data_IF_212028720182
#
_entry.id   IF_212028720182
#
_cell.length_a   1.000
_cell.length_b   1.000
_cell.length_c   1.000
_cell.angle_alpha   90.00
_cell.angle_beta   90.00
_cell.angle_gamma   90.00
#
_symmetry.space_group_name_H-M   'P 1'
#
loop_
_entity.id
_entity.type
_entity.pdbx_description
1 polymer ?
#
# COMPACT_ATOMS: atom_id res chain seq x y z
N UNK A 1 -19.27 -1.80 6.79
CA UNK A 1 -17.53 -1.96 5.95
C UNK A 1 -16.94 -1.65 7.34
N UNK A 2 -15.60 -2.47 6.68
CA UNK A 2 -14.30 -2.63 7.28
C UNK A 2 -13.47 -1.56 7.17
N UNK A 3 -12.90 -0.71 8.29
CA UNK A 3 -11.43 0.13 8.47
C UNK A 3 -10.97 0.39 9.76
N UNK A 4 -9.70 0.48 9.05
CA UNK A 4 -8.47 0.61 8.73
C UNK A 4 -8.19 -1.36 9.02
N UNK A 5 -8.66 -1.70 9.80
CA UNK A 5 -8.18 -3.23 9.68
C UNK A 5 -9.66 -4.36 9.88
N UNK A 6 -9.23 -5.45 9.36
CA UNK A 6 -10.48 -6.60 9.48
C UNK A 6 -9.90 -7.72 10.05
N UNK A 7 -10.44 -8.93 11.04
CA UNK A 7 -9.67 -10.03 11.79
C UNK A 7 -10.15 -11.03 10.39
N UNK A 8 -9.43 -12.23 10.75
CA UNK A 8 -9.94 -13.05 9.74
C UNK A 8 -11.08 -13.81 10.02
N UNK A 9 -11.85 -14.08 11.46
CA UNK A 9 -13.48 -14.29 11.52
C UNK A 9 -13.95 -13.30 11.37
N UNK A 10 -14.12 -11.91 11.14
CA UNK A 10 -14.88 -10.85 10.45
C UNK A 10 -14.58 -11.24 8.77
N UNK A 11 -13.62 -11.19 8.26
CA UNK A 11 -13.64 -11.49 6.68
C UNK A 11 -13.86 -13.08 6.77
N UNK A 12 -14.15 -14.05 7.24
CA UNK A 12 -14.96 -15.46 7.28
C UNK A 12 -16.46 -14.94 7.06
N UNK A 13 -16.85 -13.93 7.94
CA UNK A 13 -18.15 -13.57 8.01
C UNK A 13 -19.09 -12.61 6.84
N UNK A 14 -18.04 -12.02 6.06
CA UNK A 14 -18.01 -11.02 5.20
C UNK A 14 -18.44 -11.83 3.76
N UNK A 15 -17.22 -12.76 3.93
CA UNK A 15 -17.23 -13.94 2.79
C UNK A 15 -18.98 -14.78 2.79
N UNK A 16 -18.96 -15.12 4.01
CA UNK A 16 -20.32 -15.58 3.92
C UNK A 16 -21.36 -14.81 3.48
N UNK A 17 -21.85 -13.50 3.71
CA UNK A 17 -22.71 -12.65 3.73
C UNK A 17 -23.25 -12.31 2.46
N UNK A 18 -22.25 -13.01 1.40
CA UNK A 18 -22.79 -12.67 -0.26
C UNK A 18 -22.83 -11.21 -0.94
N UNK A 19 -22.25 -10.13 0.47
CA UNK A 19 -21.60 -8.79 0.39
C UNK A 19 -20.47 -8.50 -0.77
N UNK A 20 -20.76 -7.40 -1.66
CA UNK A 20 -19.65 -7.37 -2.67
C UNK A 20 -18.34 -7.37 -1.85
N UNK A 21 -17.53 -8.28 -2.35
CA UNK A 21 -15.96 -8.23 -1.73
C UNK A 21 -14.95 -8.84 -2.73
N UNK A 22 -13.93 -8.18 -2.35
CA UNK A 22 -12.69 -8.26 -3.50
C UNK A 22 -11.34 -8.32 -2.33
N UNK A 23 -10.65 -9.40 -2.03
CA UNK A 23 -9.63 -9.67 -1.47
C UNK A 23 -8.19 -9.48 -2.64
N UNK A 24 -7.48 -8.77 -1.93
CA UNK A 24 -6.12 -8.63 -2.57
C UNK A 24 -4.74 -9.25 -2.23
N UNK A 25 -3.95 -10.15 -2.36
CA UNK A 25 -2.79 -10.70 -2.56
C UNK A 25 -1.61 -9.81 -3.13
N UNK A 26 -1.12 -9.01 -1.66
CA UNK A 26 0.22 -8.05 -2.15
C UNK A 26 1.65 -8.79 -1.75
N UNK A 27 1.58 -10.05 -1.23
CA UNK A 27 2.69 -10.83 -1.00
C UNK A 27 4.45 -10.11 -2.05
N UNK A 28 4.96 -9.81 -1.25
CA UNK A 28 6.31 -9.40 -2.27
C UNK A 28 7.93 -10.12 -1.44
N UNK A 29 8.83 -9.93 -2.10
CA UNK A 29 10.31 -10.11 -1.84
C UNK A 29 10.73 -8.97 -2.41
N UNK A 30 11.18 -7.85 -1.67
CA UNK A 30 12.24 -7.22 -2.62
C UNK A 30 13.41 -7.70 -3.34
N UNK A 31 14.26 -8.66 -2.72
CA UNK A 31 15.46 -9.36 -3.21
C UNK A 31 14.60 -10.35 -4.29
N UNK A 32 13.74 -10.84 -4.08
CA UNK A 32 13.38 -12.39 -4.93
C UNK A 32 11.80 -11.47 -5.51
N UNK A 33 11.91 -10.54 -6.17
CA UNK A 33 10.45 -10.14 -7.10
C UNK A 33 9.42 -11.03 -7.67
N UNK A 34 9.94 -11.82 -8.35
CA UNK A 34 9.29 -13.21 -8.28
C UNK A 34 8.63 -14.38 -7.06
N UNK A 35 8.90 -14.08 -5.96
CA UNK A 35 8.57 -14.98 -5.01
C UNK A 35 7.17 -14.98 -4.54
N UNK A 36 6.58 -13.57 -4.60
CA UNK A 36 5.19 -13.19 -4.17
C UNK A 36 4.56 -14.01 -5.33
N UNK A 37 4.98 -14.47 -6.67
CA UNK A 37 3.81 -15.09 -7.67
C UNK A 37 4.14 -16.28 -7.14
N UNK A 38 5.37 -16.74 -6.81
CA UNK A 38 5.46 -18.17 -6.59
C UNK A 38 3.99 -18.86 -5.32
N UNK A 39 4.61 -17.64 -4.18
CA UNK A 39 3.81 -17.62 -2.63
C UNK A 39 2.10 -17.85 -3.76
N UNK A 40 1.76 -17.08 -3.75
CA UNK A 40 0.06 -16.90 -4.38
C UNK A 40 0.13 -17.79 -5.26
N UNK A 41 0.52 -18.42 -6.40
CA UNK A 41 0.46 -19.60 -6.81
C UNK A 41 0.16 -21.01 -5.99
N UNK A 42 1.01 -20.91 -5.09
CA UNK A 42 1.35 -22.42 -4.27
C UNK A 42 -0.40 -21.99 -2.81
N UNK A 43 -0.54 -20.72 -2.79
CA UNK A 43 -2.08 -20.48 -1.60
C UNK A 43 -2.26 -19.30 -1.36
N UNK A 44 -3.36 -18.81 -1.37
CA UNK A 44 -4.27 -18.00 -1.15
C UNK A 44 -5.21 -17.72 -0.64
N UNK A 45 -5.73 -16.80 -0.21
CA UNK A 45 -7.60 -16.67 0.08
C UNK A 45 -8.05 -16.73 -1.29
N UNK A 46 -8.83 -17.74 -0.79
CA UNK A 46 -10.06 -18.58 -2.08
C UNK A 46 -10.67 -17.16 -2.56
N UNK A 47 -10.34 -16.91 -3.95
CA UNK A 47 -10.54 -15.57 -4.80
C UNK A 47 -10.02 -14.50 -4.50
N UNK A 48 -8.73 -14.27 -3.70
CA UNK A 48 -8.36 -13.44 -3.96
C UNK A 48 -7.59 -12.87 -4.95
N UNK A 49 -7.72 -11.58 -5.76
CA UNK A 49 -6.65 -11.20 -6.95
C UNK A 49 -5.41 -11.02 -6.35
N UNK A 50 -4.37 -11.15 -7.43
CA UNK A 50 -3.04 -10.64 -7.08
C UNK A 50 -2.49 -9.52 -7.36
N UNK A 51 -2.19 -8.54 -6.66
CA UNK A 51 -1.77 -7.33 -6.39
C UNK A 51 0.29 -6.97 -6.38
N UNK A 52 0.75 -7.18 -7.39
CA UNK A 52 1.79 -6.96 -7.48
C UNK A 52 2.57 -5.90 -7.31
N UNK A 53 3.29 -5.38 -6.66
CA UNK A 53 4.29 -4.44 -6.09
C UNK A 53 4.68 -3.65 -7.10
N UNK A 54 5.51 -4.87 -8.17
CA UNK A 54 6.13 -4.06 -9.25
C UNK A 54 5.01 -3.88 -10.47
N UNK A 55 4.28 -4.84 -10.73
CA UNK A 55 2.97 -4.69 -11.99
C UNK A 55 2.22 -3.69 -12.23
N UNK A 56 1.51 -3.66 -10.32
CA UNK A 56 0.15 -3.39 -9.95
C UNK A 56 0.09 -2.14 -9.50
N UNK A 57 0.80 -1.91 -8.66
CA UNK A 57 1.21 -0.68 -7.53
C UNK A 57 2.37 0.06 -7.98
N UNK A 58 3.24 -0.05 -8.97
CA UNK A 58 4.08 0.48 -9.30
C UNK A 58 3.91 1.08 -10.69
N UNK A 59 4.88 2.37 -11.25
CA UNK A 59 4.87 2.91 -12.44
C UNK A 59 6.40 2.49 -13.42
N UNK A 60 6.08 1.90 -13.49
CA UNK A 60 7.50 1.15 -15.18
C UNK A 60 7.49 1.57 -16.42
N UNK A 61 8.29 1.96 -17.05
CA UNK A 61 8.79 2.68 -18.47
C UNK A 61 8.07 1.19 -19.17
N UNK A 62 8.99 0.26 -18.42
CA UNK A 62 8.95 -1.19 -19.24
C UNK A 62 7.40 -1.91 -19.55
N UNK A 63 6.36 -1.27 -19.09
CA UNK A 63 4.85 -1.82 -18.97
C UNK A 63 4.58 -1.91 -20.97
N UNK A 64 4.38 -3.24 -21.47
CA UNK A 64 3.65 -3.12 -22.80
C UNK A 64 2.22 -2.21 -22.46
N UNK A 65 1.67 -1.91 -23.11
CA UNK A 65 0.53 -1.01 -23.11
C UNK A 65 -0.54 -2.18 -22.50
N UNK A 66 -1.70 -0.87 -22.17
CA UNK A 66 -2.51 -1.43 -21.02
C UNK A 66 -3.01 -2.98 -21.34
N UNK A 67 -3.80 -3.73 -20.75
CA UNK A 67 -4.27 -5.07 -21.19
C UNK A 67 -5.34 -4.84 -22.49
N UNK A 68 -5.20 -4.11 -23.45
CA UNK A 68 -5.76 -4.90 -24.85
C UNK A 68 -5.47 -5.84 -25.65
N UNK A 69 -6.75 -5.92 -25.95
CA UNK A 69 -5.91 -7.48 -26.91
C UNK A 69 -5.52 -7.09 -28.47
N UNK A 70 -4.93 -8.26 -28.42
CA UNK A 70 -3.99 -8.07 -29.68
C UNK A 70 -4.47 -7.91 -30.98
N UNK A 71 -5.57 -6.92 -31.08
CA UNK A 71 -6.33 -6.71 -32.10
C UNK A 71 -6.23 -5.56 -32.52
N UNK A 72 -5.96 -4.50 -32.31
CA UNK A 72 -5.87 -3.10 -32.84
C UNK A 72 -4.32 -2.74 -33.23
N UNK A 73 -3.98 -3.70 -33.88
CA UNK A 73 -2.81 -3.17 -34.79
C UNK A 73 -3.48 -2.89 -35.83
N UNK A 74 -3.97 -1.57 -36.37
CA UNK A 74 -3.99 -1.07 -37.78
C UNK A 74 -4.72 0.26 -37.88
N UNK A 75 -4.39 1.15 -37.76
CA UNK A 75 -4.52 2.89 -38.33
C UNK A 75 -3.99 3.57 -38.03
N UNK A 76 -2.91 3.93 -38.87
CA UNK A 76 -1.75 5.13 -38.62
C UNK A 76 -2.78 6.26 -39.82
N UNK A 77 -2.58 7.28 -38.50
CA UNK A 77 -2.86 8.46 -39.14
C UNK A 77 -3.84 9.59 -38.09
N UNK A 78 -3.45 9.85 -37.25
CA UNK A 78 -3.78 11.53 -37.00
C UNK A 78 -3.48 12.03 -35.49
N UNK A 79 -2.27 13.10 -35.95
CA UNK A 79 -1.60 14.00 -34.88
C UNK A 79 -2.86 14.91 -34.38
N UNK A 80 -3.32 14.22 -33.76
CA UNK A 80 -3.92 15.69 -31.82
C UNK A 80 -3.22 15.36 -30.79
N UNK A 81 -2.53 16.65 -30.56
CA UNK A 81 -1.39 16.32 -29.05
C UNK A 81 -2.46 16.25 -28.46
N UNK A 82 -2.10 14.59 -27.46
CA UNK A 82 -3.18 14.32 -26.09
C UNK A 82 -1.74 14.76 -25.33
N UNK A 83 -2.55 15.34 -24.19
CA UNK A 83 -1.62 15.84 -23.00
C UNK A 83 -1.24 14.45 -22.32
N UNK A 84 0.32 13.99 -22.11
CA UNK A 84 0.45 12.38 -21.89
C UNK A 84 -0.29 12.63 -20.34
N UNK A 85 -1.28 11.88 -20.20
CA UNK A 85 -1.76 11.56 -18.91
C UNK A 85 -0.92 10.47 -18.17
N UNK A 86 -0.11 9.45 -18.74
CA UNK A 86 0.81 8.31 -18.07
C UNK A 86 1.89 8.78 -17.77
N UNK A 87 2.32 9.95 -17.11
CA UNK A 87 3.18 9.66 -16.32
C UNK A 87 3.23 9.49 -14.54
N UNK A 88 4.20 8.82 -13.88
CA UNK A 88 4.35 8.78 -12.44
C UNK A 88 4.16 9.50 -11.45
N UNK A 89 3.04 9.40 -10.57
CA UNK A 89 2.65 10.49 -9.74
C UNK A 89 3.73 10.74 -8.69
N UNK A 90 4.99 10.02 -9.05
CA UNK A 90 6.30 10.12 -7.84
C UNK A 90 7.09 9.42 -8.38
N UNK A 91 8.62 9.27 -8.09
CA UNK A 91 9.44 9.16 -8.18
C UNK A 91 10.02 8.04 -7.37
N UNK A 92 11.48 7.62 -7.52
CA UNK A 92 12.45 6.33 -6.77
C UNK A 92 12.14 5.21 -7.50
N UNK A 93 12.26 4.14 -6.38
CA UNK A 93 12.53 2.73 -6.52
C UNK A 93 11.12 1.81 -6.63
N UNK A 94 9.94 2.11 -6.15
CA UNK A 94 8.55 1.87 -6.60
C UNK A 94 7.66 3.31 -6.98
N UNK A 95 8.13 3.63 -8.13
CA UNK A 95 7.11 5.15 -8.94
C UNK A 95 5.69 4.53 -8.34
N UNK A 96 4.91 6.05 -7.80
CA UNK A 96 3.72 5.33 -7.86
C UNK A 96 2.91 5.72 -9.51
N UNK A 97 1.96 4.95 -9.83
CA UNK A 97 1.31 5.14 -10.84
C UNK A 97 0.62 6.03 -10.54
N UNK A 98 0.00 7.45 -12.26
CA UNK A 98 -1.27 8.21 -12.14
C UNK A 98 -2.34 7.41 -11.57
N UNK A 99 -3.12 8.64 -11.07
CA UNK A 99 -4.56 7.88 -10.58
C UNK A 99 -5.36 7.08 -11.36
N UNK A 100 -4.89 8.12 -12.78
CA UNK A 100 -5.79 7.18 -13.70
C UNK A 100 -5.52 5.91 -14.14
N UNK A 101 -4.29 5.41 -14.25
CA UNK A 101 -3.82 4.67 -14.62
C UNK A 101 -4.00 3.55 -13.41
N UNK A 102 -3.75 3.91 -12.27
CA UNK A 102 -4.28 2.62 -11.52
C UNK A 102 -5.40 2.31 -10.96
N UNK A 103 -6.44 3.37 -11.18
CA UNK A 103 -8.24 3.41 -11.71
C UNK A 103 -8.28 2.43 -12.71
N UNK A 104 -7.29 2.53 -13.49
CA UNK A 104 -7.66 1.57 -14.88
C UNK A 104 -7.22 0.02 -14.65
N UNK A 105 -6.25 -0.18 -13.88
CA UNK A 105 -5.43 -1.58 -13.50
C UNK A 105 -7.07 -2.07 -12.28
N UNK A 106 -7.72 -1.50 -11.65
CA UNK A 106 -8.40 -1.79 -10.90
C UNK A 106 -10.09 -2.01 -11.85
N UNK A 107 -10.32 -1.27 -12.38
CA UNK A 107 -11.37 -1.64 -13.12
C UNK A 107 -11.05 -2.90 -14.09
N UNK A 108 -9.81 -3.40 -14.36
CA UNK A 108 -9.27 -4.31 -15.52
C UNK A 108 -9.61 -5.56 -14.70
N UNK A 109 -9.02 -5.90 -13.19
CA UNK A 109 -9.47 -6.72 -12.56
C UNK A 109 -10.86 -6.64 -12.07
N UNK A 110 -11.61 -6.46 -12.75
CA UNK A 110 -13.02 -6.24 -11.88
C UNK A 110 -13.86 -5.58 -11.04
N UNK A 111 -12.74 -4.59 -10.23
CA UNK A 111 -12.84 -4.08 -8.52
C UNK A 111 -14.01 -2.80 -8.87
N UNK A 112 -14.96 -2.90 -7.88
CA UNK A 112 -16.24 -1.92 -8.57
C UNK A 112 -15.96 -1.29 -7.18
N UNK A 113 -16.27 0.15 -7.21
CA UNK A 113 -16.79 1.08 -5.85
C UNK A 113 -18.03 0.45 -4.88
N UNK A 114 -18.20 -0.43 -5.07
CA UNK A 114 -19.76 -1.03 -4.11
C UNK A 114 -19.19 -1.92 -3.58
N UNK A 115 -17.95 -2.41 -3.48
CA UNK A 115 -16.82 -3.61 -3.06
C UNK A 115 -16.46 -3.42 -1.64
N UNK A 116 -16.03 -4.08 -0.77
CA UNK A 116 -15.39 -3.89 0.41
C UNK A 116 -14.30 -4.71 0.11
N UNK A 117 -12.97 -3.72 -0.31
CA UNK A 117 -11.53 -4.62 -0.50
C UNK A 117 -11.03 -5.33 0.71
N UNK A 118 -10.61 -5.42 0.99
CA UNK A 118 -9.31 -6.69 1.46
C UNK A 118 -8.38 -6.69 1.74
N UNK A 119 -7.11 -6.10 1.85
CA UNK A 119 -5.32 -6.59 1.63
C UNK A 119 -4.91 -6.92 2.81
N UNK A 120 -3.83 -8.07 1.87
CA UNK A 120 -3.21 -8.87 2.76
C UNK A 120 -1.60 -9.19 2.21
N UNK A 121 -1.07 -8.87 3.09
CA UNK A 121 1.01 -10.11 2.60
C UNK A 121 0.83 -11.14 3.31
N UNK A 122 2.08 -11.60 3.34
CA UNK A 122 2.91 -12.41 4.54
C UNK A 122 3.83 -12.23 5.28
N UNK A 123 4.28 -9.99 4.78
CA UNK A 123 5.82 -10.16 5.35
C UNK A 123 4.98 -8.93 6.17
N UNK A 124 4.03 -9.21 7.43
CA UNK A 124 3.23 -7.69 8.43
C UNK A 124 2.79 -6.87 7.91
N UNK A 125 1.86 -6.98 7.13
CA UNK A 125 1.56 -5.78 6.33
C UNK A 125 2.14 -4.74 5.34
N UNK A 126 3.60 -5.16 5.32
CA UNK A 126 4.45 -4.24 4.80
C UNK A 126 4.48 -4.06 3.37
N UNK A 127 3.83 -4.73 2.52
CA UNK A 127 3.26 -4.65 0.72
C UNK A 127 1.82 -4.11 1.11
N UNK A 128 1.22 -5.00 1.86
CA UNK A 128 0.03 -5.00 1.52
C UNK A 128 -0.79 -3.25 1.79
N UNK A 129 0.28 -2.21 2.77
CA UNK A 129 0.03 -0.87 2.92
C UNK A 129 -0.16 -0.24 1.91
N UNK A 130 0.83 -1.06 0.79
CA UNK A 130 0.82 -0.05 -0.34
C UNK A 130 -0.43 0.39 -0.97
N UNK A 131 -1.46 -0.65 -1.22
CA UNK A 131 -2.55 -0.79 -1.64
C UNK A 131 -4.09 -0.33 -0.87
N UNK A 132 -3.78 -0.81 0.19
CA UNK A 132 -4.75 -0.27 1.13
C UNK A 132 -4.97 1.74 1.22
N UNK A 133 -3.46 2.48 1.08
CA UNK A 133 -3.32 3.80 0.68
C UNK A 133 -3.60 4.04 -0.85
N UNK A 134 -3.18 3.55 -1.52
CA UNK A 134 -3.81 3.51 -2.90
C UNK A 134 -5.46 3.52 -3.66
N UNK A 135 -5.52 2.82 -2.36
CA UNK A 135 -7.07 2.84 -2.66
C UNK A 135 -7.75 3.82 -2.38
N UNK A 136 -7.42 4.36 -1.40
CA UNK A 136 -7.91 5.66 -0.40
C UNK A 136 -7.71 6.59 -1.19
N UNK A 137 -6.18 6.73 -1.73
CA UNK A 137 -5.96 7.74 -2.32
C UNK A 137 -6.69 7.81 -4.03
N UNK A 138 -7.26 6.94 -4.36
CA UNK A 138 -8.66 7.12 -5.45
C UNK A 138 -9.65 7.28 -5.33
N UNK A 139 -9.43 7.13 -3.66
CA UNK A 139 -11.23 8.04 -3.14
C UNK A 139 -11.88 6.69 -2.77
N UNK A 140 -11.39 5.58 -2.59
CA UNK A 140 -12.05 4.30 -2.25
C UNK A 140 -11.47 4.02 -0.38
N UNK A 141 -12.86 4.55 0.38
CA UNK A 141 -12.56 4.28 1.90
C UNK A 141 -12.55 2.78 2.21
N UNK A 142 -13.79 2.14 1.75
CA UNK A 142 -14.14 0.83 2.09
C UNK A 142 -13.30 -0.09 2.02
N UNK A 143 -12.01 -0.11 2.78
CA UNK A 143 -10.55 -1.04 2.37
C UNK A 143 -10.02 -1.34 4.29
N UNK A 144 -9.72 -2.82 4.22
CA UNK A 144 -9.18 -2.85 5.37
C UNK A 144 -8.34 -3.51 4.74
N UNK A 145 -7.12 -3.75 5.97
CA UNK A 145 -5.80 -4.76 5.95
C UNK A 145 -6.11 -5.70 6.56
N UNK A 146 -6.06 -6.99 6.67
CA UNK A 146 -6.52 -8.43 6.78
C UNK A 146 -5.28 -8.47 8.06
N UNK A 147 -5.69 -8.46 9.31
CA UNK A 147 -4.62 -8.36 10.39
C UNK A 147 -4.31 -9.86 10.87
N UNK A 148 -2.62 -9.29 10.64
CA UNK A 148 -2.08 -11.07 10.86
C UNK A 148 -1.90 -11.72 9.63
N UNK A 149 -2.77 -11.32 8.41
CA UNK A 149 -2.12 -11.49 7.19
C UNK A 149 -2.70 -12.97 6.67
N UNK A 150 -1.96 -13.54 5.68
CA UNK A 150 -2.18 -15.20 5.51
C UNK A 150 -2.41 -16.11 6.70
N UNK A 151 -1.27 -15.64 7.21
CA UNK A 151 -0.88 -16.85 8.33
C UNK A 151 -2.02 -16.67 9.56
N UNK A 152 -2.67 -15.61 9.67
CA UNK A 152 -3.78 -15.39 10.84
C UNK A 152 -5.16 -15.68 9.77
N UNK A 153 -5.03 -15.81 8.60
CA UNK A 153 -6.46 -16.64 7.59
C UNK A 153 -6.26 -17.88 8.26
N UNK A 154 -5.50 -18.51 7.79
CA UNK A 154 -4.77 -20.33 7.66
C UNK A 154 -5.66 -20.64 9.30
N UNK A 155 -4.80 -19.77 10.46
CA UNK A 155 -4.92 -20.21 11.56
C UNK A 155 -6.45 -19.85 11.83
N UNK A 156 -7.36 -19.27 11.22
CA UNK A 156 -8.38 -19.61 11.44
C UNK A 156 -9.35 -20.41 11.06
N UNK A 157 -8.74 -21.21 10.42
CA UNK A 157 -9.42 -22.08 9.24
C UNK A 157 -10.02 -21.31 7.66
N UNK A 158 -9.88 -19.99 7.72
CA UNK A 158 -10.16 -19.85 6.12
C UNK A 158 -9.02 -20.32 5.33
N UNK A 159 -10.73 -20.48 4.07
CA UNK A 159 -10.68 -21.48 2.75
C UNK A 159 -9.27 -20.89 1.99
N UNK A 160 -8.25 -21.47 1.66
CA UNK A 160 -7.11 -21.26 0.76
C UNK A 160 -7.25 -21.89 -0.50
N UNK A 161 -6.83 -21.72 -1.86
CA UNK A 161 -6.69 -22.14 -3.19
C UNK A 161 -5.09 -22.08 -3.71
N UNK A 162 -5.00 -22.58 -4.77
CA UNK A 162 -3.32 -22.74 -5.03
C UNK A 162 -3.83 -22.41 -6.43
N UNK A 163 -3.06 -21.83 -7.56
CA UNK A 163 -3.09 -21.50 -9.27
C UNK A 163 -3.39 -20.35 -9.69
N UNK A 164 -3.86 -20.31 -10.58
CA UNK A 164 -3.97 -18.80 -10.77
C UNK A 164 -5.48 -18.02 -10.65
N UNK A 165 -5.87 -16.63 -10.18
CA UNK A 165 -6.75 -16.44 -9.87
C UNK A 165 -7.90 -16.84 -11.62
N UNK A 166 -8.88 -16.63 -10.61
CA UNK A 166 -10.18 -16.84 -11.70
C UNK A 166 -10.22 -15.17 -12.84
N UNK A 167 -10.59 -15.22 -13.98
CA UNK A 167 -11.07 -14.25 -14.70
C UNK A 167 -11.97 -14.03 -14.22
N UNK A 168 -11.82 -12.21 -13.81
CA UNK A 168 -13.55 -11.39 -13.45
C UNK A 168 -13.19 -10.63 -14.90
N UNK A 169 -14.55 -10.35 -15.26
CA UNK A 169 -14.81 -9.14 -15.76
C UNK A 169 -14.92 -7.75 -15.97
N UNK A 170 -14.06 -7.42 -16.62
CA UNK A 170 -13.71 -5.49 -16.31
C UNK A 170 -15.11 -4.56 -15.93
N UNK A 171 -14.88 -3.69 -14.78
CA UNK A 171 -15.66 -2.84 -14.42
C UNK A 171 -15.47 -1.61 -14.60
N UNK A 172 -16.24 -0.68 -13.97
CA UNK A 172 -16.39 0.94 -14.13
C UNK A 172 -15.55 1.54 -13.66
N UNK A 173 -14.55 1.08 -12.64
CA UNK A 173 -13.96 2.23 -11.37
C UNK A 173 -13.63 2.80 -11.79
N UNK A 174 -13.93 4.07 -11.65
CA UNK A 174 -12.83 5.48 -12.01
C UNK A 174 -12.33 6.46 -10.30
N UNK A 175 -11.53 7.08 -10.36
CA UNK A 175 -11.01 7.69 -9.48
C UNK A 175 -11.58 8.73 -9.14
N UNK A 176 -11.96 8.74 -7.40
CA UNK A 176 -12.68 10.10 -6.72
C UNK A 176 -11.83 10.82 -6.32
N UNK A 177 -12.45 11.80 -5.59
CA UNK A 177 -11.09 12.60 -4.56
C UNK A 177 -10.42 12.03 -3.69
N UNK A 178 -9.32 12.45 -3.48
CA UNK A 178 -8.72 11.60 -2.55
C UNK A 178 -8.81 11.42 -1.23
N UNK A 179 -8.87 10.63 -0.70
CA UNK A 179 -8.78 10.47 0.97
C UNK A 179 -7.58 10.09 1.55
N UNK A 180 -6.72 10.28 0.96
CA UNK A 180 -4.68 10.04 1.83
C UNK A 180 -4.24 11.49 0.78
N UNK A 181 -3.21 11.67 1.71
CA UNK A 181 -2.18 12.77 1.67
C UNK A 181 -0.92 12.48 1.17
N UNK A 182 -0.57 12.86 0.45
CA UNK A 182 0.72 12.57 -0.59
C UNK A 182 1.88 14.00 -0.22
N UNK A 183 2.78 13.89 0.07
CA UNK A 183 4.05 15.08 0.38
C UNK A 183 4.55 15.14 -0.85
N UNK A 184 5.19 15.82 -1.75
CA UNK A 184 6.36 15.69 -2.66
C UNK A 184 7.50 15.88 -1.89
N UNK A 185 8.31 15.75 -2.57
CA UNK A 185 9.95 16.15 -2.32
C UNK A 185 10.03 17.67 -1.89
N UNK A 186 9.54 18.52 -2.83
CA UNK A 186 9.50 19.11 -2.43
C UNK A 186 9.04 20.14 -1.49
N UNK A 187 8.13 19.94 -1.01
CA UNK A 187 7.49 20.14 0.21
C UNK A 187 7.40 19.74 1.18
N UNK A 188 8.04 18.17 1.56
CA UNK A 188 8.94 17.91 2.40
C UNK A 188 10.29 18.86 2.32
N UNK A 189 11.15 19.32 1.78
CA UNK A 189 12.26 20.28 1.79
C UNK A 189 11.97 21.51 2.44
N UNK A 190 10.69 22.33 1.96
CA UNK A 190 10.42 23.81 2.15
C UNK A 190 9.88 23.68 3.50
N UNK A 191 9.58 22.64 4.21
CA UNK A 191 8.97 22.67 5.88
C UNK A 191 10.06 21.63 6.23
N UNK A 192 11.39 21.47 5.99
CA UNK A 192 12.20 20.97 6.68
C UNK A 192 12.68 21.65 7.95
N UNK A 193 13.08 21.05 9.08
CA UNK A 193 12.94 21.55 10.91
C UNK A 193 11.64 22.76 10.90
N UNK A 194 10.84 22.83 10.02
CA UNK A 194 9.56 23.78 10.52
C UNK A 194 8.71 22.82 11.72
N UNK A 195 8.44 23.49 12.10
CA UNK A 195 7.07 23.08 13.81
C UNK A 195 6.68 22.15 13.04
N UNK A 196 5.85 22.84 11.54
CA UNK A 196 4.10 22.13 11.44
C UNK A 196 4.74 20.58 10.48
N UNK A 197 5.75 19.91 10.30
CA UNK A 197 6.39 18.92 9.96
C UNK A 197 7.13 18.41 10.66
N UNK A 198 6.57 16.79 11.14
CA UNK A 198 7.59 15.69 11.82
C UNK A 198 7.80 14.90 11.06
N UNK A 199 8.95 14.43 10.63
CA UNK A 199 9.22 13.28 9.71
C UNK A 199 9.54 11.78 10.56
N UNK A 200 8.52 10.88 9.90
CA UNK A 200 8.80 9.46 10.78
C UNK A 200 9.60 8.83 9.71
N UNK A 201 10.74 8.32 10.21
CA UNK A 201 11.39 7.18 8.79
C UNK A 201 11.32 5.74 9.54
N UNK A 202 10.86 5.30 8.84
CA UNK A 202 10.23 3.74 8.81
C UNK A 202 10.87 2.44 8.55
N UNK A 203 12.06 2.70 8.29
CA UNK A 203 13.61 1.85 8.38
C UNK A 203 14.05 1.08 9.70
N UNK A 204 14.50 0.28 9.04
CA UNK A 204 15.38 -0.39 10.35
C UNK A 204 16.65 0.42 11.17
N UNK A 205 16.38 0.90 12.35
CA UNK A 205 17.39 1.59 12.98
C UNK A 205 18.81 1.61 12.66
N UNK A 206 19.70 0.43 11.99
CA UNK A 206 20.76 0.45 11.16
C UNK A 206 21.11 1.07 10.22
N UNK A 207 19.50 1.19 9.33
CA UNK A 207 19.67 1.84 8.18
C UNK A 207 19.49 3.66 8.30
N UNK A 208 18.08 3.60 9.37
CA UNK A 208 18.67 5.26 10.12
C UNK A 208 19.45 5.96 10.09
N UNK A 209 20.70 5.10 11.16
CA UNK A 209 22.04 5.69 11.45
C UNK A 209 23.02 5.95 10.64
N UNK A 210 22.52 5.38 9.14
CA UNK A 210 23.80 5.00 8.59
C UNK A 210 24.71 3.65 8.64
N UNK A 211 24.23 3.00 9.66
CA UNK A 211 25.62 2.07 9.57
C UNK A 211 25.77 1.12 8.74
N UNK A 212 24.37 0.56 8.02
CA UNK A 212 24.30 -0.19 6.99
C UNK A 212 23.59 0.13 5.61
N UNK A 213 23.27 0.22 4.32
CA UNK A 213 22.41 0.82 3.17
C UNK A 213 22.92 -0.21 2.02
N UNK A 214 21.92 -1.42 2.12
CA UNK A 214 22.37 -2.19 0.68
C UNK A 214 21.44 -1.71 -0.50
N UNK A 215 20.98 -0.81 -0.06
CA UNK A 215 19.66 -0.60 -1.43
C UNK A 215 19.67 1.24 -1.88
N UNK A 216 19.77 1.76 -1.31
CA UNK A 216 19.97 3.54 -1.75
C UNK A 216 21.60 4.04 -1.77
N UNK A 217 21.82 5.12 -2.17
CA UNK A 217 23.16 5.21 -2.84
C UNK A 217 23.86 5.99 -1.56
N UNK A 218 22.63 6.42 -0.92
CA UNK A 218 23.40 7.49 0.58
C UNK A 218 22.67 7.06 1.88
N UNK A 219 23.63 6.61 2.66
CA UNK A 219 23.23 6.14 4.29
C UNK A 219 22.97 7.24 5.10
N UNK A 220 22.08 7.03 5.86
CA UNK A 220 21.71 7.82 6.91
C UNK A 220 20.25 8.23 6.89
N UNK A 221 19.43 9.65 7.18
CA UNK A 221 18.27 9.83 7.30
C UNK A 221 18.24 11.34 7.00
N UNK A 222 16.86 11.80 6.88
CA UNK A 222 16.77 13.06 6.60
C UNK A 222 16.80 14.01 8.10
N UNK A 223 17.64 14.97 7.94
CA UNK A 223 18.19 15.88 9.44
C UNK A 223 16.91 16.17 9.56
N UNK A 224 16.76 15.64 11.05
CA UNK A 224 15.58 16.05 12.36
C UNK A 224 14.53 14.84 12.24
N UNK A 225 14.48 13.70 10.99
CA UNK A 225 13.56 12.68 11.33
C UNK A 225 13.66 11.81 12.44
N UNK A 226 12.49 11.38 13.35
CA UNK A 226 12.49 10.41 14.52
C UNK A 226 12.06 9.07 13.68
N UNK A 227 12.80 8.47 14.53
CA UNK A 227 12.86 6.88 13.65
C UNK A 227 11.90 5.76 14.26
N UNK A 228 11.33 4.81 13.56
CA UNK A 228 10.31 4.29 13.84
C UNK A 228 10.02 2.80 13.45
N UNK A 229 10.92 2.13 13.44
CA UNK A 229 10.47 0.49 11.96
C UNK A 229 9.56 0.32 12.35
N UNK A 230 8.68 0.19 10.83
CA UNK A 230 7.73 -1.13 10.95
C UNK A 230 7.63 -1.76 12.14
N UNK A 231 8.02 -2.64 11.68
CA UNK A 231 7.88 -4.20 12.53
C UNK A 231 7.44 -3.98 14.16
N UNK A 232 7.90 -2.46 14.36
CA UNK A 232 7.63 -2.00 15.87
C UNK A 232 5.86 -1.72 16.18
N UNK A 233 5.28 -1.96 15.10
CA UNK A 233 3.51 -1.43 15.23
C UNK A 233 2.89 -3.01 15.64
N UNK A 234 4.04 -4.10 15.06
CA UNK A 234 2.93 -5.39 15.44
C UNK A 234 3.55 -5.70 16.62
N UNK A 235 2.59 -6.73 17.14
CA UNK A 235 2.64 -7.58 18.37
C UNK A 235 3.35 -9.43 17.98
N UNK A 236 4.02 -10.10 18.95
CA UNK A 236 4.97 -11.41 18.68
C UNK A 236 3.92 -12.11 17.52
N UNK A 237 2.84 -12.27 17.76
CA UNK A 237 1.40 -12.78 17.18
C UNK A 237 1.64 -12.08 15.42
N UNK A 238 2.20 -11.17 14.55
CA UNK A 238 2.48 -10.95 13.71
C UNK A 238 1.16 -9.81 13.10
N UNK A 239 0.35 -9.18 13.99
CA UNK A 239 -0.89 -8.71 14.39
C UNK A 239 -0.10 -6.75 14.76
N UNK A 240 -0.96 -5.98 14.54
CA UNK A 240 -1.37 -4.74 14.91
C UNK A 240 -1.48 -5.10 16.17
N UNK A 241 -0.57 -4.14 16.86
CA UNK A 241 -0.63 -3.60 18.95
C UNK A 241 -2.50 -2.80 18.99
N UNK A 242 -2.60 -3.51 20.03
CA UNK A 242 -3.48 -2.53 20.48
C UNK A 242 -3.57 -0.97 20.01
N UNK A 243 -4.88 -0.39 19.59
CA UNK A 243 -4.85 1.18 19.74
C UNK A 243 -4.24 2.16 20.64
N UNK A 244 -4.71 2.09 21.65
CA UNK A 244 -4.14 2.53 22.68
C UNK A 244 -2.65 2.24 23.52
N UNK A 245 -1.89 1.11 22.75
CA UNK A 245 -0.79 1.00 23.50
C UNK A 245 0.04 1.59 22.09
N UNK A 246 -0.36 1.65 20.34
CA UNK A 246 -0.08 2.25 19.61
C UNK A 246 -0.21 3.69 20.08
N UNK A 247 -1.39 4.35 20.21
CA UNK A 247 -0.97 5.35 20.59
C UNK A 247 -0.64 5.80 21.54
N UNK A 248 -0.17 5.40 22.61
CA UNK A 248 1.09 5.85 24.23
C UNK A 248 2.62 5.79 23.30
N UNK A 249 2.67 4.46 22.26
CA UNK A 249 4.17 4.81 22.07
C UNK A 249 4.33 5.78 20.56
N UNK A 250 3.50 5.83 19.74
CA UNK A 250 3.76 7.66 19.15
C UNK A 250 3.60 8.88 19.98
N UNK A 251 2.66 8.54 20.83
CA UNK A 251 2.59 10.20 21.80
C UNK A 251 4.36 10.38 22.13
N UNK A 252 4.43 9.29 22.90
CA UNK A 252 5.66 9.25 23.54
C UNK A 252 6.79 9.51 22.27
N UNK A 253 6.94 9.07 21.21
CA UNK A 253 7.89 8.93 20.06
C UNK A 253 8.09 10.71 19.80
N UNK A 254 6.60 11.18 19.20
CA UNK A 254 6.29 12.83 18.85
C UNK A 254 6.95 13.81 20.12
N UNK A 255 6.80 12.93 21.56
CA UNK A 255 7.47 13.88 22.24
C UNK A 255 6.64 15.27 22.17
N UNK A 256 5.21 15.60 22.13
CA UNK A 256 4.71 17.16 22.01
C UNK A 256 4.22 17.74 20.48
N UNK A 257 4.71 16.55 20.05
CA UNK A 257 4.75 17.23 18.37
C UNK A 257 2.95 16.87 17.83
N UNK A 258 2.55 17.80 16.88
CA UNK A 258 1.01 17.56 16.53
C UNK A 258 1.32 16.31 15.77
N UNK A 259 0.66 15.39 15.87
CA UNK A 259 0.73 14.13 15.35
C UNK A 259 0.03 14.29 13.77
N UNK A 260 -0.56 14.94 13.39
CA UNK A 260 -1.46 15.51 11.51
C UNK A 260 -0.22 16.28 11.16
N UNK A 261 0.84 17.07 11.71
CA UNK A 261 1.91 17.40 11.16
C UNK A 261 3.07 16.09 10.49
N UNK A 262 2.61 14.69 10.95
CA UNK A 262 3.77 13.74 10.38
C UNK A 262 3.88 13.28 9.24
N UNK A 263 4.62 13.06 8.64
CA UNK A 263 4.73 12.83 6.98
C UNK A 263 6.05 10.90 7.82
N UNK A 264 5.11 10.29 6.71
CA UNK A 264 6.05 9.02 7.09
C UNK A 264 6.72 8.79 5.74
N UNK A 265 8.25 8.27 5.86
CA UNK A 265 8.94 8.00 4.61
C UNK A 265 9.65 6.67 5.41
N UNK A 266 10.41 6.40 4.34
CA UNK A 266 11.51 5.19 3.69
C UNK A 266 12.15 5.20 2.70
N UNK A 267 12.68 4.27 2.54
CA UNK A 267 13.07 4.42 0.57
C UNK A 267 12.77 4.27 -0.05
N UNK A 268 11.45 3.97 -0.38
CA UNK A 268 10.53 3.83 -1.38
C UNK A 268 9.10 4.46 -1.39
N UNK A 269 8.67 4.74 -0.33
CA UNK A 269 7.13 5.00 0.20
C UNK A 269 6.06 3.48 0.32
N UNK A 270 7.09 2.35 0.69
CA UNK A 270 6.24 1.51 0.45
C UNK A 270 6.33 0.77 2.42
N UNK A 271 7.46 0.64 3.01
CA UNK A 271 7.75 0.69 4.30
C UNK A 271 7.49 1.34 5.33
N UNK A 272 6.33 2.87 4.67
CA UNK A 272 6.40 3.85 5.48
C UNK A 272 4.72 3.64 5.93
N UNK A 273 4.38 2.95 5.01
CA UNK A 273 2.91 2.87 5.35
C UNK A 273 2.27 1.81 6.56
N UNK A 274 3.17 0.53 6.61
CA UNK A 274 2.35 0.47 8.42
C UNK A 274 2.29 1.19 9.01
N UNK A 275 3.58 2.21 9.25
CA UNK A 275 3.75 3.35 10.28
C UNK A 275 2.32 4.17 10.31
N UNK A 276 1.92 4.49 8.78
CA UNK A 276 0.50 5.51 9.09
C UNK A 276 -0.56 4.26 8.69
N UNK A 277 -0.99 3.70 8.72
CA UNK A 277 -1.80 2.74 9.04
C UNK A 277 -2.28 2.38 10.61
N UNK A 278 -0.85 2.12 11.62
CA UNK A 278 -0.76 2.30 12.90
C UNK A 278 -1.17 3.40 13.55
N UNK A 279 -0.57 4.59 13.17
CA UNK A 279 -1.25 5.73 13.10
C UNK A 279 -2.80 6.06 13.44
N UNK A 280 -3.54 5.68 12.10
CA UNK A 280 -4.79 5.26 11.88
C UNK A 280 -5.89 4.74 13.07
N UNK A 281 -5.25 3.16 13.30
CA UNK A 281 -5.05 2.39 14.22
C UNK A 281 -5.31 3.17 15.51
N UNK A 282 -4.35 3.65 15.79
CA UNK A 282 -4.07 4.35 17.39
C UNK A 282 -5.25 5.52 17.26
N UNK A 283 -5.87 6.09 16.30
CA UNK A 283 -6.65 7.52 16.51
C UNK A 283 -6.32 8.94 16.48
N UNK A 284 -4.97 8.79 16.11
CA UNK A 284 -3.76 10.30 15.68
C UNK A 284 -4.58 10.68 14.35
N UNK A 285 -5.21 10.67 13.70
CA UNK A 285 -5.77 11.04 12.57
C UNK A 285 -4.89 10.37 11.01
N UNK A 286 -5.16 10.91 10.01
CA UNK A 286 -4.79 10.35 9.14
C UNK A 286 -3.15 11.42 8.55
N UNK A 287 -2.02 10.65 8.37
CA UNK A 287 -0.39 11.32 8.43
C UNK A 287 -0.56 11.10 6.58
N UNK A 288 0.31 11.66 6.38
CA UNK A 288 0.81 11.89 5.23
C UNK A 288 2.17 10.70 4.95
N UNK A 289 1.93 10.72 3.98
CA UNK A 289 2.93 9.81 3.16
C UNK A 289 3.64 10.46 1.84
N UNK A 290 5.63 10.34 2.13
CA UNK A 290 6.08 10.90 0.94
C UNK A 290 7.01 9.67 0.27
N UNK A 291 6.87 9.94 -1.10
CA UNK A 291 7.48 9.21 -2.02
C UNK A 291 8.60 9.87 -2.61
N UNK A 292 9.93 9.30 -2.35
CA UNK A 292 11.29 9.92 -3.38
C UNK A 292 10.92 10.18 -4.85
#
# INVERSE_FOLDING_TARGET
MYTPLISAQQLQTLHASGQPLMVFDCSFELMKPLEGDAQYLQAHVAGAVRADLNRSLSWHTDHPEPFGSAQDRLVEGASTSSVRTDAPASGGRHPLPSRAHFAQWLASVGFDSSMQAVVYDRQEANYCGRLWWMLKWVGHEAVAVLDGGLQAWQAAGGAVTSGPAASRPASSFTARPSKADLATTERVLQHLNQADQTIIDARATPRYRGEVEPLDPVAGHIPGALNRPFGLNLGADGKFKPADQLKAEFLELLAGRDPRSVVHQCGSGVSALPNLLAMEIAGLGSSTVTHK
#
